data_IF_622543085916
#
_entry.id   IF_622543085916
#
_cell.length_a   1.000
_cell.length_b   1.000
_cell.length_c   1.000
_cell.angle_alpha   90.00
_cell.angle_beta   90.00
_cell.angle_gamma   90.00
#
_symmetry.space_group_name_H-M   'P 1'
#
loop_
_entity.id
_entity.type
_entity.pdbx_description
1 polymer ?
#
# COMPACT_ATOMS: atom_id res chain seq x y z
N UNK A 1 22.88 51.92 -35.50
CA UNK A 1 24.34 51.93 -35.10
C UNK A 1 24.41 51.28 -34.20
N UNK A 2 25.65 50.48 -34.58
CA UNK A 2 26.51 50.16 -35.02
C UNK A 2 27.11 48.99 -35.41
N UNK A 3 28.11 48.86 -36.35
CA UNK A 3 28.63 47.48 -36.70
C UNK A 3 29.71 47.37 -36.27
N UNK A 4 30.64 46.13 -36.19
CA UNK A 4 32.09 45.91 -36.09
C UNK A 4 32.12 44.46 -36.47
N UNK A 5 32.22 44.26 -37.54
CA UNK A 5 32.87 42.69 -38.62
C UNK A 5 34.57 43.31 -37.63
N UNK A 6 35.24 42.06 -37.58
CA UNK A 6 36.78 42.02 -37.29
C UNK A 6 37.31 39.90 -37.89
N UNK A 7 37.08 40.07 -39.07
CA UNK A 7 38.56 39.27 -39.72
C UNK A 7 39.73 39.08 -39.46
N UNK A 8 40.06 38.39 -38.96
CA UNK A 8 41.85 37.88 -39.46
C UNK A 8 42.11 36.67 -39.27
N UNK A 9 42.88 36.82 -40.81
CA UNK A 9 43.69 35.16 -41.51
C UNK A 9 44.45 34.72 -40.82
N UNK A 10 44.85 33.29 -41.20
CA UNK A 10 46.21 32.70 -41.57
C UNK A 10 47.23 32.74 -40.60
N UNK A 11 47.82 31.50 -40.47
CA UNK A 11 49.25 31.38 -41.01
C UNK A 11 48.91 29.16 -40.99
N UNK A 12 49.68 29.05 -41.72
CA UNK A 12 49.98 27.63 -41.99
C UNK A 12 51.20 27.31 -42.04
N UNK A 13 51.67 26.77 -41.25
CA UNK A 13 52.78 26.14 -40.96
C UNK A 13 52.70 24.84 -41.70
N UNK A 14 53.64 24.78 -42.29
CA UNK A 14 53.85 23.17 -42.63
C UNK A 14 55.47 22.93 -42.14
N UNK A 15 54.96 21.85 -41.06
CA UNK A 15 56.53 20.91 -40.73
C UNK A 15 56.63 19.54 -40.91
N UNK A 16 57.37 19.47 -41.61
CA UNK A 16 58.43 18.20 -41.96
C UNK A 16 58.23 17.10 -41.00
N UNK A 17 58.26 15.67 -41.40
CA UNK A 17 58.54 14.52 -40.39
C UNK A 17 59.66 14.15 -40.32
N UNK A 18 60.11 13.25 -39.31
CA UNK A 18 61.05 11.94 -39.47
C UNK A 18 60.13 11.10 -39.05
N UNK A 19 60.34 10.21 -39.98
CA UNK A 19 59.65 8.64 -39.62
C UNK A 19 60.61 8.02 -38.44
N UNK A 20 60.69 7.39 -37.48
CA UNK A 20 60.96 7.12 -36.30
C UNK A 20 60.40 5.46 -35.96
N UNK A 21 61.23 4.20 -36.63
CA UNK A 21 60.47 3.30 -36.21
C UNK A 21 60.80 2.66 -34.53
N UNK A 22 60.01 2.70 -34.11
CA UNK A 22 60.00 2.21 -32.69
C UNK A 22 59.10 0.49 -32.69
N UNK A 23 59.76 -0.01 -31.95
CA UNK A 23 59.31 -1.45 -31.73
C UNK A 23 58.15 -1.66 -30.70
N UNK A 24 57.39 -2.43 -31.61
CA UNK A 24 55.73 -2.57 -30.82
C UNK A 24 56.17 -3.87 -29.81
N UNK A 25 56.46 -2.94 -28.07
CA UNK A 25 56.16 -4.12 -27.04
C UNK A 25 54.70 -4.39 -27.13
N UNK A 26 53.84 -5.39 -27.18
CA UNK A 26 53.20 -6.06 -26.96
C UNK A 26 53.01 -6.27 -25.45
N UNK A 27 52.61 -5.08 -24.72
CA UNK A 27 52.02 -4.70 -23.41
C UNK A 27 50.51 -5.06 -23.21
N UNK A 28 50.80 -6.49 -22.76
CA UNK A 28 49.28 -6.90 -22.33
C UNK A 28 48.20 -6.23 -21.34
N UNK A 29 47.66 -5.27 -22.30
CA UNK A 29 46.70 -5.12 -20.46
C UNK A 29 45.78 -6.03 -20.27
N UNK A 30 45.94 -5.99 -18.92
CA UNK A 30 44.76 -7.31 -18.16
C UNK A 30 43.38 -6.03 -17.51
N UNK A 31 42.73 -5.96 -18.44
CA UNK A 31 41.42 -5.60 -18.07
C UNK A 31 41.02 -6.22 -17.11
N UNK A 32 41.28 -5.58 -15.76
CA UNK A 32 40.63 -6.25 -14.39
C UNK A 32 38.98 -5.91 -14.57
N UNK A 33 37.77 -6.53 -15.34
CA UNK A 33 36.90 -5.87 -14.91
C UNK A 33 36.58 -6.39 -13.36
N UNK A 34 36.29 -4.93 -13.12
CA UNK A 34 35.72 -4.65 -11.71
C UNK A 34 33.96 -5.00 -11.88
N UNK A 35 33.85 -6.39 -10.67
CA UNK A 35 32.43 -6.42 -10.70
C UNK A 35 31.99 -5.27 -9.95
N UNK A 36 30.98 -4.61 -10.87
CA UNK A 36 29.60 -3.46 -9.98
C UNK A 36 29.42 -4.18 -9.00
N UNK A 37 29.13 -3.64 -7.30
CA UNK A 37 28.56 -4.03 -6.51
C UNK A 37 27.20 -4.68 -6.66
N UNK A 38 26.35 -5.89 -6.49
CA UNK A 38 25.34 -5.78 -7.35
C UNK A 38 24.73 -5.62 -6.06
N UNK A 39 23.84 -4.09 -6.15
CA UNK A 39 22.75 -3.85 -5.12
C UNK A 39 22.07 -4.87 -4.44
N UNK A 40 22.05 -5.62 -3.24
CA UNK A 40 21.74 -6.23 -2.48
C UNK A 40 20.02 -5.69 -2.28
N UNK A 41 19.20 -6.46 -2.94
CA UNK A 41 17.90 -6.33 -3.08
C UNK A 41 16.97 -5.65 -0.99
N UNK A 42 17.25 -5.11 -0.67
CA UNK A 42 16.27 -5.20 0.62
C UNK A 42 15.57 -5.89 0.84
N UNK A 43 15.61 -6.96 1.76
CA UNK A 43 14.51 -7.67 1.95
C UNK A 43 13.16 -7.43 1.96
N UNK A 44 12.13 -8.31 1.66
CA UNK A 44 10.51 -7.56 1.85
C UNK A 44 10.36 -7.51 3.84
N UNK A 45 9.99 -6.38 3.99
CA UNK A 45 9.36 -6.17 5.11
C UNK A 45 8.26 -6.85 5.11
N UNK A 46 8.04 -7.84 6.64
CA UNK A 46 6.64 -8.92 6.95
C UNK A 46 5.38 -7.42 6.98
N UNK A 47 5.83 -5.97 7.08
CA UNK A 47 4.43 -5.11 7.41
C UNK A 47 4.88 -4.30 6.68
N UNK A 48 3.96 -3.74 6.12
CA UNK A 48 4.43 -2.29 5.02
C UNK A 48 3.04 -0.87 5.22
N UNK A 49 3.42 -0.34 6.05
CA UNK A 49 2.19 0.95 5.77
C UNK A 49 2.37 1.83 5.02
N UNK A 50 1.30 1.67 4.04
CA UNK A 50 1.02 2.95 3.43
C UNK A 50 0.82 4.49 3.85
N UNK A 51 0.78 5.91 4.54
CA UNK A 51 0.38 6.33 4.88
C UNK A 51 0.20 7.41 3.70
N UNK A 52 -1.14 7.78 3.43
CA UNK A 52 -1.39 9.63 2.93
C UNK A 52 -2.10 10.52 3.72
N UNK A 53 -1.34 11.41 4.34
CA UNK A 53 -1.70 13.05 4.65
C UNK A 53 -2.64 13.43 4.54
N UNK A 54 -2.81 14.69 5.56
CA UNK A 54 -3.82 15.26 5.57
C UNK A 54 -3.94 16.47 4.55
N UNK A 55 -4.54 17.37 3.98
CA UNK A 55 -4.55 18.47 3.52
C UNK A 55 -3.31 19.75 4.72
N UNK A 56 -2.35 20.06 3.70
CA UNK A 56 -1.86 20.96 4.48
C UNK A 56 -0.29 20.75 5.11
N UNK A 57 -0.69 19.21 5.33
CA UNK A 57 0.55 18.86 6.23
C UNK A 57 1.92 18.27 5.34
N UNK A 58 2.89 18.64 6.16
CA UNK A 58 4.24 19.01 5.11
C UNK A 58 4.48 16.95 4.64
N UNK A 59 5.19 16.76 3.73
CA UNK A 59 5.70 15.64 3.32
C UNK A 59 6.57 14.80 4.21
N UNK A 60 5.89 13.80 3.94
CA UNK A 60 5.79 12.74 4.89
C UNK A 60 4.44 11.76 5.34
N UNK A 61 4.56 11.24 6.66
CA UNK A 61 3.19 10.42 6.95
C UNK A 61 2.07 11.27 7.89
N UNK A 62 2.89 12.53 8.52
CA UNK A 62 2.16 13.60 8.97
C UNK A 62 2.47 13.42 10.51
N UNK A 63 1.66 13.99 11.47
CA UNK A 63 1.58 13.75 12.59
C UNK A 63 0.82 12.22 13.11
N UNK A 64 -0.73 12.76 12.65
CA UNK A 64 -1.32 11.34 12.83
C UNK A 64 -0.89 10.17 12.30
N UNK A 65 -0.21 10.08 11.12
CA UNK A 65 0.42 8.62 10.64
C UNK A 65 1.67 8.65 11.41
N UNK A 66 2.56 9.66 11.86
CA UNK A 66 3.69 9.33 13.04
C UNK A 66 2.70 8.44 14.25
N UNK A 67 1.65 9.11 14.73
CA UNK A 67 1.14 8.44 16.06
C UNK A 67 0.77 6.78 15.93
N UNK A 68 0.09 7.24 14.73
CA UNK A 68 -0.66 5.77 14.11
C UNK A 68 0.49 4.50 14.22
N UNK A 69 1.41 4.97 13.11
CA UNK A 69 3.12 4.23 12.70
C UNK A 69 3.58 3.69 14.28
N UNK A 70 3.81 5.04 15.32
CA UNK A 70 4.40 4.02 16.46
C UNK A 70 3.63 3.66 17.71
N UNK A 71 2.35 3.53 17.51
CA UNK A 71 1.41 2.62 18.06
C UNK A 71 1.28 1.74 17.40
N UNK A 72 1.30 1.07 16.43
CA UNK A 72 0.85 -0.35 15.21
C UNK A 72 2.60 -0.86 15.27
N UNK A 73 3.96 -0.08 15.46
CA UNK A 73 4.64 -0.59 15.96
C UNK A 73 4.80 -1.38 17.52
N UNK A 74 4.81 -1.01 18.31
CA UNK A 74 4.56 -1.35 19.42
C UNK A 74 3.40 -2.90 19.38
N UNK A 75 2.84 -3.00 18.39
CA UNK A 75 1.65 -4.35 18.69
C UNK A 75 2.14 -5.30 17.44
N UNK A 76 2.61 -5.09 16.71
CA UNK A 76 3.12 -6.04 15.81
C UNK A 76 4.29 -7.60 16.11
N UNK A 77 4.50 -7.55 17.73
CA UNK A 77 5.24 -8.73 18.10
C UNK A 77 7.10 -8.34 17.49
N UNK A 78 7.36 -7.55 16.84
CA UNK A 78 8.80 -7.48 16.42
C UNK A 78 9.10 -8.21 15.07
N UNK A 79 7.94 -7.75 14.13
CA UNK A 79 7.87 -7.54 13.02
C UNK A 79 8.53 -6.60 12.48
N UNK A 80 9.36 -6.93 11.35
CA UNK A 80 9.92 -5.68 10.55
C UNK A 80 8.95 -5.18 9.75
N UNK A 81 8.87 -3.72 10.00
CA UNK A 81 8.00 -2.66 9.59
C UNK A 81 8.70 -1.58 8.45
N UNK A 82 8.17 -1.41 7.39
CA UNK A 82 8.38 -0.19 6.50
C UNK A 82 6.68 0.88 6.40
N UNK A 83 7.51 1.83 6.51
CA UNK A 83 6.61 3.10 6.19
C UNK A 83 6.54 3.66 5.02
N UNK A 84 5.59 3.75 4.04
CA UNK A 84 5.63 4.28 2.79
C UNK A 84 4.67 5.42 2.76
N UNK A 85 5.56 6.69 2.85
CA UNK A 85 4.42 8.33 2.64
C UNK A 85 3.69 8.07 1.32
N UNK A 86 2.93 8.29 1.10
CA UNK A 86 2.13 8.73 -0.16
C UNK A 86 2.79 9.86 -0.51
N UNK A 87 3.16 10.08 -1.95
CA UNK A 87 3.66 11.18 -2.61
C UNK A 87 2.91 11.74 -3.04
N UNK A 88 1.94 13.07 -2.85
CA UNK A 88 1.09 13.78 -3.19
C UNK A 88 1.07 15.11 -3.07
N UNK A 89 0.75 16.33 -3.63
CA UNK A 89 0.98 17.61 -2.83
C UNK A 89 -0.32 18.01 -1.23
N UNK A 90 -0.97 16.96 -1.76
CA UNK A 90 -1.80 16.91 0.13
C UNK A 90 -1.95 18.82 0.02
N UNK A 91 -2.84 19.75 -0.37
CA UNK A 91 -3.13 20.85 -1.31
C UNK A 91 -4.45 21.10 -0.93
N UNK A 92 -5.10 22.29 -0.59
CA UNK A 92 -6.91 22.79 -0.77
C UNK A 92 -6.97 22.66 -1.93
N UNK A 93 -6.41 22.11 -3.26
CA UNK A 93 -6.85 21.74 -4.17
C UNK A 93 -7.07 20.27 -4.30
N UNK A 94 -8.20 20.34 -4.17
CA UNK A 94 -8.50 18.38 -3.97
C UNK A 94 -8.24 17.83 -5.68
N UNK A 95 -8.43 18.03 -6.47
CA UNK A 95 -7.77 17.43 -7.44
C UNK A 95 -6.53 16.98 -7.35
N UNK A 96 -4.95 17.54 -6.57
CA UNK A 96 -4.34 16.90 -6.43
C UNK A 96 -4.42 15.42 -6.01
N UNK A 97 -5.49 15.34 -4.71
CA UNK A 97 -5.67 13.73 -4.69
C UNK A 97 -5.22 12.87 -5.42
N UNK A 98 -5.68 13.25 -6.99
CA UNK A 98 -5.31 11.75 -8.06
C UNK A 98 -3.80 11.68 -7.86
N UNK A 99 -2.99 12.36 -8.01
CA UNK A 99 -1.69 12.09 -7.59
C UNK A 99 -1.37 11.07 -6.17
N UNK A 100 -2.03 11.10 -5.47
CA UNK A 100 -2.06 10.40 -4.22
C UNK A 100 -2.35 8.98 -4.53
N UNK A 101 -3.99 8.87 -5.85
CA UNK A 101 -4.27 8.10 -5.56
C UNK A 101 -3.78 6.86 -6.62
N UNK A 102 -3.15 7.94 -7.82
CA UNK A 102 -1.68 7.08 -8.67
C UNK A 102 -0.86 6.47 -7.78
N UNK A 103 -0.04 7.20 -6.82
CA UNK A 103 1.36 6.63 -6.24
C UNK A 103 0.89 5.77 -5.19
N UNK A 104 -0.05 5.96 -4.53
CA UNK A 104 -0.65 4.88 -4.02
C UNK A 104 -1.12 3.25 -4.58
N UNK A 105 -1.90 3.01 -5.44
CA UNK A 105 -2.09 2.33 -6.10
C UNK A 105 -0.75 1.61 -6.79
N UNK A 106 0.08 2.50 -7.61
CA UNK A 106 1.16 2.10 -8.12
C UNK A 106 1.94 0.78 -6.98
N UNK A 107 2.30 1.84 -6.07
CA UNK A 107 3.11 1.20 -5.39
C UNK A 107 2.54 -0.41 -4.32
N UNK A 108 1.12 -0.31 -4.23
CA UNK A 108 0.56 -1.33 -3.80
C UNK A 108 0.43 -2.80 -4.57
N UNK A 109 0.36 -2.50 -6.39
CA UNK A 109 0.95 -2.91 -7.15
C UNK A 109 2.54 -3.74 -7.18
N UNK A 110 3.23 -2.66 -7.07
CA UNK A 110 4.44 -3.17 -6.68
C UNK A 110 4.95 -3.82 -6.30
N UNK A 111 4.21 -3.84 -5.17
CA UNK A 111 4.34 -4.37 -3.38
C UNK A 111 4.13 -5.87 -3.58
N UNK A 112 2.88 -6.02 -3.82
CA UNK A 112 2.13 -7.19 -4.13
C UNK A 112 2.91 -8.26 -4.98
N UNK A 113 3.69 -7.93 -6.05
CA UNK A 113 4.40 -8.15 -6.81
C UNK A 113 5.61 -8.74 -6.25
N UNK A 114 6.38 -7.69 -5.74
CA UNK A 114 7.99 -7.76 -5.75
C UNK A 114 7.82 -7.95 -4.19
N UNK A 115 7.08 -8.35 -3.22
CA UNK A 115 7.01 -8.77 -1.43
C UNK A 115 5.99 -9.50 -1.31
N UNK A 116 5.19 -10.54 -1.41
CA UNK A 116 4.02 -11.48 -1.82
C UNK A 116 3.89 -11.43 -0.53
N UNK A 117 4.84 -11.59 0.27
CA UNK A 117 4.61 -12.15 1.74
C UNK A 117 4.11 -10.84 2.73
N UNK A 118 4.36 -9.79 2.11
CA UNK A 118 4.32 -8.82 2.96
C UNK A 118 3.04 -8.18 3.40
N UNK A 119 2.76 -8.15 4.45
CA UNK A 119 1.41 -7.65 4.86
C UNK A 119 1.09 -5.49 4.60
N UNK A 120 0.57 -5.64 4.05
CA UNK A 120 0.50 -4.32 3.97
C UNK A 120 -0.82 -3.60 4.09
N UNK A 121 -0.65 -2.43 5.32
CA UNK A 121 -1.72 -1.75 6.06
C UNK A 121 -1.65 -0.48 4.75
N UNK A 122 -2.91 -0.10 4.66
CA UNK A 122 -3.36 1.48 4.33
C UNK A 122 -4.08 2.09 4.86
N UNK A 123 -3.81 3.48 4.94
CA UNK A 123 -4.19 4.19 6.14
C UNK A 123 -4.19 5.80 5.30
N UNK A 124 -4.53 6.49 6.19
CA UNK A 124 -4.53 8.26 6.10
C UNK A 124 -5.59 8.77 6.82
N UNK A 125 -4.95 10.17 6.33
CA UNK A 125 -5.66 11.17 7.52
C UNK A 125 -6.46 12.26 6.73
N UNK A 126 -8.11 12.52 6.94
CA UNK A 126 -8.60 13.88 5.87
C UNK A 126 -8.63 13.34 4.92
N UNK A 127 -8.01 14.36 3.98
CA UNK A 127 -7.94 13.89 2.80
C UNK A 127 -7.10 13.32 2.12
N UNK A 128 -5.84 12.52 3.00
CA UNK A 128 -5.50 11.07 2.98
C UNK A 128 -6.53 9.81 3.30
N UNK A 129 -7.26 10.06 4.20
CA UNK A 129 -8.50 8.74 4.22
C UNK A 129 -8.95 8.95 3.01
N UNK A 130 -9.54 10.26 2.12
CA UNK A 130 -10.25 9.58 0.92
C UNK A 130 -9.62 9.32 0.12
N UNK A 131 -8.09 9.76 0.11
CA UNK A 131 -7.30 9.29 -1.32
C UNK A 131 -7.24 7.56 -0.82
N UNK A 132 -6.79 7.54 0.04
CA UNK A 132 -6.67 5.19 0.63
C UNK A 132 -8.31 5.16 0.00
N UNK A 133 -9.43 5.63 0.58
CA UNK A 133 -10.42 5.37 0.04
C UNK A 133 -11.05 4.91 -1.02
N UNK A 134 -10.42 5.82 -2.04
CA UNK A 134 -9.81 5.90 -3.42
C UNK A 134 -9.94 4.81 -3.92
N UNK A 135 -8.74 4.48 -3.64
CA UNK A 135 -7.79 3.50 -4.08
C UNK A 135 -8.42 2.43 -3.38
N UNK A 136 -9.00 2.02 -2.48
CA UNK A 136 -9.75 0.67 -2.25
C UNK A 136 -11.05 0.67 -2.83
N UNK A 137 -11.30 1.44 -3.71
CA UNK A 137 -12.86 1.31 -4.68
C UNK A 137 -12.84 0.52 -4.97
N UNK A 138 -14.67 -0.14 -5.39
CA UNK A 138 -14.62 -1.03 -6.73
C UNK A 138 -14.95 -0.62 -7.55
N UNK A 139 -15.13 0.48 -8.03
CA UNK A 139 -15.31 1.23 -9.42
C UNK A 139 -14.60 2.64 -9.15
N UNK A 140 -14.63 3.51 -10.75
CA UNK A 140 -14.44 4.92 -10.74
C UNK A 140 -15.57 5.53 -10.65
N UNK A 141 -16.29 7.05 -9.76
CA UNK A 141 -17.20 7.34 -8.82
C UNK A 141 -17.84 7.48 -10.40
N UNK A 142 -19.41 7.54 -9.79
CA UNK A 142 -20.18 8.07 -11.04
C UNK A 142 -20.21 9.74 -11.46
N UNK A 143 -20.21 10.03 -12.72
CA UNK A 143 -19.80 10.96 -13.20
C UNK A 143 -18.53 11.58 -13.58
N UNK A 144 -17.34 10.83 -12.78
CA UNK A 144 -16.16 11.10 -13.38
C UNK A 144 -15.72 10.42 -14.86
N UNK A 145 -14.96 11.20 -15.15
CA UNK A 145 -14.54 10.24 -16.70
C UNK A 145 -13.66 9.33 -16.16
N UNK A 146 -13.87 8.05 -16.78
CA UNK A 146 -12.70 7.05 -16.42
C UNK A 146 -10.82 7.17 -16.92
N UNK A 147 -10.59 7.70 -18.23
CA UNK A 147 -10.02 7.88 -19.20
C UNK A 147 -8.84 8.96 -17.75
N UNK A 148 -9.88 10.18 -17.13
CA UNK A 148 -8.81 11.05 -16.25
C UNK A 148 -8.22 10.50 -14.94
N UNK A 149 -8.84 9.19 -14.24
CA UNK A 149 -8.53 8.82 -13.61
C UNK A 149 -8.02 7.76 -13.19
N UNK A 150 -7.16 7.36 -12.56
CA UNK A 150 -6.67 5.58 -12.12
C UNK A 150 -7.84 4.64 -12.29
N UNK A 151 -7.45 3.16 -12.89
CA UNK A 151 -8.17 2.31 -12.49
C UNK A 151 -8.38 1.83 -11.29
N UNK A 152 -9.11 0.97 -10.55
CA UNK A 152 -9.37 0.20 -9.01
C UNK A 152 -8.36 -0.45 -9.46
N UNK A 153 -8.15 -1.08 -8.27
CA UNK A 153 -7.19 -1.84 -8.27
C UNK A 153 -7.96 -3.41 -8.48
N UNK A 154 -6.64 -4.28 -8.98
CA UNK A 154 -7.53 -5.71 -9.28
C UNK A 154 -7.98 -6.60 -7.91
N UNK A 155 -8.84 -7.16 -7.92
CA UNK A 155 -9.83 -8.07 -6.48
C UNK A 155 -8.30 -8.62 -5.88
N UNK A 156 -7.62 -9.06 -6.88
CA UNK A 156 -7.05 -9.80 -5.81
C UNK A 156 -5.61 -9.28 -4.82
N UNK A 157 -5.43 -7.79 -5.36
CA UNK A 157 -4.40 -7.19 -4.86
C UNK A 157 -5.15 -7.19 -3.24
N UNK A 158 -6.28 -6.85 -2.63
CA UNK A 158 -6.52 -7.28 -1.50
C UNK A 158 -6.53 -8.00 -0.85
N UNK A 159 -6.04 -9.44 -1.55
CA UNK A 159 -5.27 -10.37 -0.67
C UNK A 159 -3.95 -10.18 0.32
N UNK A 160 -3.22 -9.24 -0.20
CA UNK A 160 -2.01 -8.57 0.32
C UNK A 160 -2.10 -7.30 1.37
N UNK A 161 -3.39 -6.97 1.27
CA UNK A 161 -3.81 -5.68 2.10
C UNK A 161 -4.34 -6.52 3.50
N UNK A 162 -3.76 -6.42 4.64
CA UNK A 162 -4.32 -6.68 5.89
C UNK A 162 -5.11 -5.90 6.43
N UNK A 163 -5.54 -4.60 6.56
CA UNK A 163 -5.89 -3.85 6.95
C UNK A 163 -5.97 -2.45 6.24
N UNK A 164 -6.95 -1.53 6.23
CA UNK A 164 -7.27 -0.25 5.94
C UNK A 164 -8.06 0.92 7.27
N UNK A 165 -7.30 1.85 7.38
CA UNK A 165 -7.77 2.33 8.85
C UNK A 165 -7.34 3.84 8.13
N UNK A 166 -8.67 4.09 8.64
CA UNK A 166 -9.22 5.51 7.50
C UNK A 166 -9.28 6.80 8.69
N UNK A 167 -8.75 7.68 9.38
CA UNK A 167 -8.42 8.99 10.64
C UNK A 167 -9.53 10.30 9.40
N UNK A 168 -10.60 10.29 10.34
CA UNK A 168 -10.95 11.78 9.89
C UNK A 168 -11.36 11.91 8.21
N UNK A 169 -12.40 10.08 7.71
CA UNK A 169 -12.63 10.33 6.32
C UNK A 169 -13.92 11.15 6.37
N UNK A 170 -13.66 12.07 5.11
CA UNK A 170 -14.50 12.76 4.82
C UNK A 170 -16.24 12.06 4.50
N UNK A 171 -17.16 12.73 5.09
CA UNK A 171 -18.59 11.80 4.81
C UNK A 171 -19.19 12.47 3.37
N UNK A 172 -20.30 11.80 3.43
CA UNK A 172 -21.21 12.53 2.18
C UNK A 172 -21.31 13.50 2.35
N UNK A 173 -21.64 14.61 3.20
CA UNK A 173 -21.73 15.87 3.09
C UNK A 173 -20.63 16.32 3.10
N UNK A 174 -19.34 16.17 3.39
CA UNK A 174 -18.16 16.42 3.41
C UNK A 174 -17.82 16.83 1.81
N UNK A 175 -17.33 15.86 1.35
CA UNK A 175 -17.57 15.64 -0.21
C UNK A 175 -18.54 16.14 -0.95
N UNK A 176 -19.78 16.24 -0.86
CA UNK A 176 -20.33 16.97 -1.82
C UNK A 176 -20.21 18.94 -1.61
N UNK A 177 -19.64 19.57 0.32
CA UNK A 177 -19.26 20.37 0.18
C UNK A 177 -18.23 21.17 -0.74
N UNK A 178 -17.31 19.87 -1.37
CA UNK A 178 -16.06 19.74 -1.90
C UNK A 178 -15.95 19.53 -3.74
N UNK A 179 -17.37 19.56 -3.70
CA UNK A 179 -17.84 18.89 -4.95
C UNK A 179 -17.00 17.91 -5.43
N UNK A 180 -16.49 17.04 -4.58
CA UNK A 180 -16.31 15.50 -4.91
C UNK A 180 -17.45 14.64 -5.03
N UNK A 181 -16.85 13.24 -5.50
CA UNK A 181 -17.91 12.21 -5.42
C UNK A 181 -17.17 11.70 -3.72
N UNK A 182 -18.55 10.90 -3.35
CA UNK A 182 -18.55 10.50 -1.73
C UNK A 182 -17.22 9.14 -2.13
N UNK A 183 -16.56 8.73 -0.90
CA UNK A 183 -15.71 7.73 -0.86
C UNK A 183 -16.66 6.25 -0.08
N UNK A 184 -16.50 5.94 -1.27
CA UNK A 184 -17.08 4.02 -1.43
C UNK A 184 -16.12 3.04 -1.29
N UNK A 185 -15.95 1.98 -0.23
CA UNK A 185 -15.12 1.07 0.14
C UNK A 185 -15.20 -0.02 -0.65
N UNK A 186 -14.83 -0.55 -1.65
CA UNK A 186 -14.67 -1.96 -2.26
C UNK A 186 -15.31 -3.07 -1.28
N UNK A 187 -16.15 -3.87 -1.90
CA UNK A 187 -15.98 -5.24 -0.71
C UNK A 187 -15.29 -6.24 -0.49
N UNK A 188 -13.68 -5.95 -1.02
CA UNK A 188 -12.97 -7.04 -0.87
C UNK A 188 -12.00 -6.39 0.13
N UNK A 189 -12.07 -5.27 0.26
CA UNK A 189 -11.82 -4.57 1.52
C UNK A 189 -12.73 -3.97 2.70
N UNK A 190 -13.65 -4.19 2.69
CA UNK A 190 -14.69 -3.87 3.62
C UNK A 190 -14.70 -4.13 4.94
N UNK A 191 -14.62 -5.91 4.97
CA UNK A 191 -14.14 -6.34 6.41
C UNK A 191 -13.05 -6.09 7.04
N UNK A 192 -12.06 -5.16 6.18
CA UNK A 192 -10.34 -5.45 6.21
C UNK A 192 -10.76 -3.95 6.75
N UNK A 193 -11.71 -3.27 6.81
CA UNK A 193 -11.58 -1.27 6.75
C UNK A 193 -12.18 -0.97 8.08
N UNK A 194 -11.11 -0.24 9.23
CA UNK A 194 -11.85 0.73 9.95
C UNK A 194 -11.61 1.91 9.47
N UNK A 195 -12.94 2.77 9.73
CA UNK A 195 -12.77 4.19 9.62
C UNK A 195 -13.52 4.30 11.27
N UNK A 196 -11.99 5.86 11.65
CA UNK A 196 -12.03 6.26 12.93
C UNK A 196 -12.61 7.55 12.78
N UNK A 197 -13.36 7.89 13.74
CA UNK A 197 -13.80 9.54 13.60
C UNK A 197 -13.51 10.03 14.98
N UNK A 198 -13.13 11.24 15.65
CA UNK A 198 -13.08 12.06 16.42
C UNK A 198 -14.57 12.07 17.08
N UNK A 199 -14.61 12.54 18.23
CA UNK A 199 -16.02 13.00 18.46
C UNK A 199 -16.93 14.35 18.14
N UNK A 200 -17.80 14.70 17.88
CA UNK A 200 -17.91 15.89 16.90
C UNK A 200 -17.28 16.46 16.11
N UNK A 201 -16.64 15.45 15.36
CA UNK A 201 -15.65 16.15 14.16
C UNK A 201 -16.45 16.24 13.07
N UNK A 202 -16.76 17.37 12.13
CA UNK A 202 -17.62 17.30 11.34
C UNK A 202 -16.92 16.87 9.84
N UNK A 203 -16.30 16.77 9.90
CA UNK A 203 -15.61 16.35 8.75
C UNK A 203 -16.38 14.75 8.31
N UNK A 204 -16.15 13.93 9.18
CA UNK A 204 -16.70 12.78 9.72
C UNK A 204 -17.90 12.05 10.22
N UNK A 205 -18.21 13.14 11.33
CA UNK A 205 -19.53 13.05 11.89
C UNK A 205 -20.69 14.17 11.67
N UNK A 206 -21.92 13.51 12.03
CA UNK A 206 -22.22 14.63 12.51
C UNK A 206 -22.13 16.03 12.93
N UNK A 207 -21.02 15.90 13.85
CA UNK A 207 -20.64 17.18 15.41
C UNK A 207 -20.39 18.29 13.96
N UNK A 208 -20.25 19.17 14.99
CA UNK A 208 -19.87 21.15 14.59
C UNK A 208 -18.71 21.67 15.29
N UNK A 209 -17.88 20.77 16.08
CA UNK A 209 -16.52 21.18 16.20
C UNK A 209 -15.21 20.72 15.73
N UNK A 210 -15.03 21.94 14.56
CA UNK A 210 -13.98 21.43 13.46
C UNK A 210 -12.40 21.05 14.65
N UNK A 211 -12.02 21.79 15.49
CA UNK A 211 -11.41 21.71 16.14
C UNK A 211 -10.67 20.09 16.55
N UNK A 212 -11.99 19.25 16.64
CA UNK A 212 -12.03 17.89 17.15
C UNK A 212 -11.34 17.72 15.39
N UNK A 213 -11.23 17.84 14.80
CA UNK A 213 -10.68 17.41 13.30
C UNK A 213 -9.33 17.59 13.32
N UNK A 214 -8.55 18.16 14.36
CA UNK A 214 -7.08 18.63 13.84
C UNK A 214 -6.47 17.74 15.59
N UNK A 215 -7.29 17.09 16.47
CA UNK A 215 -6.69 15.98 17.61
C UNK A 215 -6.08 14.87 17.16
N UNK A 216 -6.32 14.23 16.21
CA UNK A 216 -6.18 12.96 15.70
C UNK A 216 -4.31 12.72 16.30
N UNK A 217 -3.75 13.13 16.26
CA UNK A 217 -2.41 13.03 16.65
C UNK A 217 -1.93 12.80 17.93
N UNK A 218 -2.89 13.99 18.81
CA UNK A 218 -2.95 14.29 20.01
C UNK A 218 -3.44 13.37 21.25
N UNK A 219 -4.65 12.82 20.37
CA UNK A 219 -5.94 11.86 21.53
C UNK A 219 -5.21 10.62 21.20
N UNK A 220 -4.20 10.38 21.79
CA UNK A 220 -3.51 8.45 21.60
C UNK A 220 -4.68 7.21 21.53
N UNK A 221 -5.64 8.12 22.37
CA UNK A 221 -6.63 6.72 22.02
C UNK A 221 -7.36 6.35 20.47
N UNK A 222 -7.94 7.85 20.04
CA UNK A 222 -7.85 7.51 18.68
C UNK A 222 -7.23 6.70 17.61
N UNK A 223 -5.59 7.01 18.03
CA UNK A 223 -4.67 6.42 17.15
C UNK A 223 -4.51 4.47 17.18
N UNK A 224 -4.54 4.62 18.59
CA UNK A 224 -4.71 3.23 19.00
C UNK A 224 -5.69 2.41 18.83
N UNK A 225 -6.65 2.91 18.46
CA UNK A 225 -7.94 2.00 18.21
C UNK A 225 -7.58 1.76 16.58
N UNK A 226 -7.15 2.67 15.91
CA UNK A 226 -6.93 2.14 14.63
C UNK A 226 -5.42 1.07 14.74
N UNK A 227 -4.46 1.57 15.27
CA UNK A 227 -3.26 0.26 15.50
C UNK A 227 -3.89 -0.81 15.53
N UNK A 228 -4.83 -0.85 17.16
CA UNK A 228 -5.11 -2.22 17.89
C UNK A 228 -6.14 -3.22 16.78
N UNK A 229 -6.72 -2.34 15.64
CA UNK A 229 -7.41 -2.84 14.65
C UNK A 229 -6.55 -3.43 13.21
N UNK A 230 -5.31 -2.80 12.94
CA UNK A 230 -4.39 -3.40 11.91
C UNK A 230 -3.41 -4.46 12.74
N UNK A 231 -3.29 -4.44 13.95
CA UNK A 231 -2.51 -5.48 14.35
C UNK A 231 -2.74 -6.85 14.61
N UNK A 232 -4.60 -6.61 15.12
CA UNK A 232 -5.38 -7.93 14.74
C UNK A 232 -5.64 -8.09 13.48
N UNK A 233 -5.40 -7.97 12.63
CA UNK A 233 -5.61 -8.41 11.04
C UNK A 233 -4.17 -8.74 10.33
N UNK A 234 -2.61 -7.70 11.12
CA UNK A 234 -1.58 -8.64 10.58
C UNK A 234 -1.28 -9.90 11.63
N UNK A 235 -2.06 -10.13 12.88
CA UNK A 235 -2.00 -11.29 13.63
C UNK A 235 -2.56 -12.45 13.62
N UNK A 236 -3.66 -11.82 12.87
CA UNK A 236 -4.55 -13.06 12.42
C UNK A 236 -3.60 -13.95 11.35
N UNK A 237 -3.60 -15.26 11.18
CA UNK A 237 -3.32 -15.98 10.12
C UNK A 237 -3.90 -16.05 8.88
N UNK A 238 -3.79 -16.68 7.80
CA UNK A 238 -4.70 -16.33 6.85
C UNK A 238 -5.71 -17.12 7.12
N UNK A 239 -6.68 -16.65 6.51
CA UNK A 239 -7.90 -17.15 6.83
C UNK A 239 -7.75 -18.75 6.43
N UNK A 240 -8.83 -19.11 7.29
CA UNK A 240 -8.98 -20.96 6.55
C UNK A 240 -9.10 -20.68 5.48
N UNK A 241 -8.56 -21.26 4.72
CA UNK A 241 -9.01 -21.83 3.41
C UNK A 241 -10.20 -22.41 2.91
N UNK A 242 -10.66 -22.33 2.31
CA UNK A 242 -12.11 -23.20 2.09
C UNK A 242 -12.14 -24.16 2.14
N UNK A 243 -12.82 -24.89 3.27
CA UNK A 243 -12.52 -26.23 3.82
C UNK A 243 -12.48 -27.28 2.42
N UNK A 244 -11.64 -27.70 2.54
CA UNK A 244 -11.24 -28.77 1.54
C UNK A 244 -12.51 -29.98 1.84
N UNK A 245 -13.14 -30.57 0.11
CA UNK A 245 -13.85 -31.64 0.82
C UNK A 245 -13.76 -32.45 1.87
N UNK A 246 -14.47 -32.92 2.90
CA UNK A 246 -14.11 -33.76 4.39
C UNK A 246 -14.03 -35.22 3.56
N UNK A 247 -13.03 -36.13 3.07
CA UNK A 247 -12.93 -37.55 3.00
C UNK A 247 -13.50 -38.17 4.13
N UNK A 248 -14.52 -38.30 3.89
CA UNK A 248 -15.22 -39.30 5.18
C UNK A 248 -14.00 -40.42 5.00
N UNK A 249 -13.38 -40.74 6.32
CA UNK A 249 -12.15 -41.90 6.38
C UNK A 249 -13.90 -42.94 6.34
N UNK A 250 -13.22 -44.44 5.92
CA UNK A 250 -13.28 -45.17 5.46
C UNK A 250 -14.38 -45.98 6.53
N UNK A 251 -15.91 -45.67 6.50
CA UNK A 251 -16.41 -46.35 7.71
C UNK A 251 -16.14 -48.09 8.07
N UNK A 252 -15.64 -48.04 8.82
CA UNK A 252 -14.97 -49.65 9.36
C UNK A 252 -16.98 -50.14 9.78
N UNK A 253 -17.41 -50.78 9.05
CA UNK A 253 -18.21 -52.04 9.19
C UNK A 253 -18.35 -52.43 10.24
N UNK A 254 -19.10 -52.15 11.47
CA UNK A 254 -18.67 -53.37 12.29
C UNK A 254 -19.33 -54.73 12.36
N UNK A 255 -19.27 -55.99 12.91
CA UNK A 255 -20.10 -57.10 12.58
C UNK A 255 -20.99 -56.95 12.81
N UNK A 256 -22.25 -57.82 11.99
CA UNK A 256 -23.60 -57.38 12.08
C UNK A 256 -24.16 -58.23 13.13
N UNK A 257 -24.98 -58.28 13.92
CA UNK A 257 -25.41 -59.14 15.02
C UNK A 257 -26.02 -60.64 14.43
N UNK A 258 -25.62 -61.54 14.94
CA UNK A 258 -25.93 -63.01 14.60
C UNK A 258 -27.41 -62.88 15.05
N UNK A 259 -27.95 -63.63 14.06
CA UNK A 259 -29.93 -63.75 14.68
C UNK A 259 -29.48 -65.02 15.27
N UNK A 260 -30.16 -65.40 16.30
CA UNK A 260 -29.95 -66.43 17.08
C UNK A 260 -31.76 -67.32 16.45
N UNK A 261 -31.40 -68.37 15.79
CA UNK A 261 -32.73 -69.21 15.43
C UNK A 261 -33.43 -69.83 16.46
N UNK A 262 -34.90 -69.59 16.75
CA UNK A 262 -35.67 -70.16 18.38
C UNK A 262 -35.95 -71.59 17.84
N UNK A 263 -34.89 -72.19 18.86
CA UNK A 263 -35.36 -73.75 18.96
C UNK A 263 -36.79 -74.29 19.10
N UNK A 264 -37.75 -74.11 18.97
CA UNK A 264 -38.92 -75.01 19.14
C UNK A 264 -38.84 -76.43 20.53
N UNK A 265 -39.68 -76.28 21.03
CA UNK A 265 -39.81 -77.18 21.93
C UNK A 265 -41.36 -77.71 22.26
N UNK A 266 -41.57 -78.57 21.88
CA UNK A 266 -42.55 -79.46 21.77
C UNK A 266 -42.87 -80.25 23.33
N UNK A 267 -43.88 -80.04 24.24
CA UNK A 267 -44.03 -81.13 24.95
C UNK A 267 -45.09 -81.27 26.05
N UNK A 268 -46.32 -81.62 25.97
CA UNK A 268 -47.28 -82.18 27.24
C UNK A 268 -47.92 -80.80 27.58
#
# INVERSE_FOLDING_TARGET
>A
MGNYCGMIAGNVIRILAPAVLAAAALSGSVVSAAAAPVASAQPCPDVQVLFARGTGEDPGVGPTGQAFVDNLRGRIGGRSMDVYPINYPASQEWSTGLDGIRDAGAHVESTAASCPQTKMVLSGYSQGAAVMGFVTSPAVPDGVDPATVPKPLAPEIANHVAAVVLFGTPNVRAMNFLNEPPVVIGPTYASKTIKVCAPEDPVCSDGMNFAAHDTYADDGSIVAKGAEFAASRINAGPPPGPAGPTTAGPTTAGPAPVVGSPHGGFGS
#
